data_IF_476946580946
#
_entry.id   IF_476946580946
#
_cell.length_a   1.000
_cell.length_b   1.000
_cell.length_c   1.000
_cell.angle_alpha   90.00
_cell.angle_beta   90.00
_cell.angle_gamma   90.00
#
_symmetry.space_group_name_H-M   'P 1'
#
loop_
_entity.id
_entity.type
_entity.pdbx_description
1 polymer ?
#
# COMPACT_ATOMS: atom_id res chain seq x y z
N UNK A 1 14.11 -13.33 -41.79
CA UNK A 1 13.50 -13.58 -40.32
C UNK A 1 14.89 -13.79 -39.03
N UNK A 2 14.98 -12.56 -38.10
CA UNK A 2 16.29 -12.57 -37.11
C UNK A 2 15.48 -13.78 -36.56
N UNK A 3 16.85 -14.37 -35.90
CA UNK A 3 16.83 -15.69 -34.61
C UNK A 3 16.19 -15.03 -33.88
N UNK A 4 16.33 -13.38 -33.28
CA UNK A 4 16.00 -13.41 -32.08
C UNK A 4 14.69 -12.29 -31.94
N UNK A 5 13.33 -13.13 -31.68
CA UNK A 5 12.15 -12.07 -31.67
C UNK A 5 11.71 -12.16 -30.02
N UNK A 6 11.69 -11.17 -29.06
CA UNK A 6 11.44 -11.04 -27.68
C UNK A 6 10.02 -11.06 -28.13
N UNK A 7 9.83 -11.81 -26.94
CA UNK A 7 7.75 -11.89 -27.07
C UNK A 7 7.82 -10.94 -26.07
N UNK A 8 8.19 -10.04 -25.33
CA UNK A 8 7.51 -9.21 -24.45
C UNK A 8 8.83 -7.88 -24.67
N UNK A 9 8.53 -6.66 -24.68
CA UNK A 9 9.32 -5.28 -24.79
C UNK A 9 9.00 -4.84 -23.68
N UNK A 10 9.38 -4.12 -22.65
CA UNK A 10 8.90 -2.79 -21.54
C UNK A 10 9.49 -1.90 -22.59
N UNK A 11 8.17 -0.94 -22.20
CA UNK A 11 8.11 0.41 -23.15
C UNK A 11 7.18 1.34 -22.22
N UNK A 12 7.71 2.83 -22.60
CA UNK A 12 7.04 3.91 -21.86
C UNK A 12 6.05 4.55 -22.98
N UNK A 13 4.95 3.71 -22.62
CA UNK A 13 3.63 4.22 -23.43
C UNK A 13 2.78 5.01 -22.51
N UNK A 14 2.59 4.44 -21.53
CA UNK A 14 1.41 5.33 -20.88
C UNK A 14 1.71 6.59 -20.10
N UNK A 15 0.62 7.65 -19.67
CA UNK A 15 0.96 8.66 -18.93
C UNK A 15 0.10 8.91 -17.36
N UNK A 16 0.96 9.72 -16.69
CA UNK A 16 0.09 10.03 -15.32
C UNK A 16 0.14 11.29 -14.73
N UNK A 17 -0.15 11.55 -14.11
CA UNK A 17 -0.50 12.73 -13.26
C UNK A 17 0.34 13.22 -11.91
N UNK A 18 1.36 13.78 -11.18
CA UNK A 18 1.17 14.42 -10.47
C UNK A 18 0.97 15.65 -9.75
N UNK A 19 0.66 15.96 -8.60
CA UNK A 19 0.38 17.44 -8.03
C UNK A 19 -0.10 17.52 -6.71
N UNK A 20 0.55 19.15 -6.05
CA UNK A 20 0.72 18.74 -5.00
C UNK A 20 0.52 19.96 -4.35
N UNK A 21 0.62 19.90 -3.04
CA UNK A 21 1.11 21.76 -2.19
C UNK A 21 2.09 20.72 -1.37
N UNK A 22 3.46 22.07 -1.11
CA UNK A 22 4.33 21.79 -0.07
C UNK A 22 4.33 22.97 0.69
N UNK A 23 4.38 23.04 1.92
CA UNK A 23 4.49 23.96 2.84
C UNK A 23 5.67 24.25 3.65
N UNK A 24 6.37 25.08 3.91
CA UNK A 24 7.66 24.70 4.37
C UNK A 24 7.47 26.22 5.35
N UNK A 25 7.81 25.94 6.81
CA UNK A 25 7.99 26.73 7.86
C UNK A 25 9.46 26.59 8.41
N UNK A 26 10.13 27.88 8.53
CA UNK A 26 11.32 27.79 9.56
C UNK A 26 11.07 29.07 10.72
N UNK A 27 11.28 28.42 11.93
CA UNK A 27 11.06 29.51 13.09
C UNK A 27 12.44 29.61 13.95
N UNK A 28 12.46 30.46 14.65
CA UNK A 28 13.40 30.82 15.54
C UNK A 28 12.88 31.92 16.45
N UNK A 29 11.43 30.28 17.82
CA UNK A 29 10.88 31.35 18.85
C UNK A 29 11.66 31.81 19.83
N UNK A 30 12.85 31.60 19.65
CA UNK A 30 13.55 31.84 20.96
C UNK A 30 15.16 31.77 20.54
N UNK A 31 15.65 33.02 20.88
CA UNK A 31 17.33 33.23 20.83
C UNK A 31 17.69 34.00 21.66
N UNK A 32 18.54 33.80 22.75
CA UNK A 32 18.83 34.62 23.64
C UNK A 32 20.52 34.11 23.26
N UNK A 33 21.75 34.73 24.51
CA UNK A 33 22.99 34.86 24.57
C UNK A 33 22.91 33.10 24.67
N UNK A 34 22.48 32.36 25.65
CA UNK A 34 22.43 31.19 26.32
C UNK A 34 21.25 30.18 25.62
N UNK A 35 20.34 30.50 24.81
CA UNK A 35 19.38 29.51 24.50
C UNK A 35 19.44 29.89 22.99
N UNK A 36 18.71 29.20 22.41
CA UNK A 36 18.36 29.22 20.74
C UNK A 36 17.62 27.95 20.42
N UNK A 37 16.12 28.10 19.93
CA UNK A 37 15.61 27.13 19.44
C UNK A 37 14.82 26.84 17.91
N UNK A 38 15.26 26.37 17.04
CA UNK A 38 14.88 26.40 15.51
C UNK A 38 13.35 25.36 15.68
N UNK A 39 12.68 25.41 14.69
CA UNK A 39 11.88 24.81 14.19
C UNK A 39 11.68 24.55 13.07
N UNK A 40 11.73 23.84 12.37
CA UNK A 40 11.89 23.38 11.24
C UNK A 40 10.57 22.30 10.24
N UNK A 41 9.52 22.75 9.64
CA UNK A 41 8.28 21.83 9.31
C UNK A 41 7.95 21.92 8.35
N UNK A 42 8.03 21.01 7.67
CA UNK A 42 7.17 20.89 6.21
C UNK A 42 6.31 19.69 6.19
N UNK A 43 5.41 19.93 5.16
CA UNK A 43 4.30 19.57 4.84
C UNK A 43 3.68 19.52 3.83
N UNK A 44 3.63 18.58 2.76
CA UNK A 44 3.18 18.03 1.79
C UNK A 44 2.14 16.99 1.01
N UNK A 45 1.05 18.10 0.35
CA UNK A 45 -0.01 17.17 0.10
C UNK A 45 0.42 16.74 -1.24
N UNK A 46 -0.36 15.56 -2.04
CA UNK A 46 0.10 14.91 -2.58
C UNK A 46 -0.66 14.38 -3.33
N UNK A 47 -1.32 14.70 -5.07
CA UNK A 47 -1.64 13.21 -5.66
C UNK A 47 -1.59 13.04 -6.91
N UNK A 48 -1.47 11.87 -7.27
CA UNK A 48 -1.15 11.42 -8.22
C UNK A 48 -2.37 10.81 -9.15
N UNK A 49 -2.42 10.48 -10.53
CA UNK A 49 -3.64 10.13 -11.20
C UNK A 49 -2.85 9.08 -12.33
N UNK A 50 -3.71 8.38 -12.77
CA UNK A 50 -2.94 7.41 -13.60
C UNK A 50 -3.70 7.72 -15.21
N UNK A 51 -3.52 8.62 -16.18
CA UNK A 51 -4.32 8.90 -17.36
C UNK A 51 -4.53 8.02 -18.70
N UNK A 52 -3.00 7.23 -19.07
CA UNK A 52 -3.43 5.98 -19.34
C UNK A 52 -2.20 5.61 -20.03
N UNK A 53 -2.55 3.57 -20.04
CA UNK A 53 -1.63 2.60 -20.06
C UNK A 53 -1.38 2.22 -22.05
N UNK A 54 -1.96 3.54 -22.10
CA UNK A 54 -1.93 3.47 -24.10
C UNK A 54 -0.79 4.72 -24.10
N UNK A 55 -0.63 4.50 -25.61
CA UNK A 55 -0.06 5.25 -26.31
C UNK A 55 1.17 5.43 -27.56
N UNK A 56 1.88 6.07 -28.01
CA UNK A 56 2.22 5.88 -28.95
C UNK A 56 3.83 5.14 -29.12
N UNK A 57 4.23 4.31 -29.74
CA UNK A 57 5.18 3.69 -29.58
C UNK A 57 6.40 3.16 -30.47
N UNK A 58 7.46 3.78 -31.66
CA UNK A 58 8.06 4.02 -32.84
C UNK A 58 7.03 4.56 -34.10
N UNK A 59 5.98 5.23 -33.51
CA UNK A 59 5.66 5.89 -34.37
C UNK A 59 4.05 4.98 -34.83
N UNK A 60 4.04 3.98 -33.87
CA UNK A 60 2.37 3.19 -34.31
C UNK A 60 1.51 3.44 -32.39
N UNK A 61 0.34 3.10 -32.41
CA UNK A 61 -0.07 3.26 -31.15
C UNK A 61 -0.67 2.22 -30.74
N UNK A 62 -0.45 1.84 -29.30
CA UNK A 62 0.01 0.36 -28.80
C UNK A 62 -1.47 0.64 -27.95
N UNK A 63 -2.16 0.21 -28.12
CA UNK A 63 -3.56 0.23 -27.41
C UNK A 63 -3.23 -0.95 -26.01
N UNK A 64 -3.27 -0.48 -24.53
CA UNK A 64 -3.66 -1.70 -23.70
C UNK A 64 -4.98 -1.69 -22.73
N UNK A 65 -5.14 -2.34 -21.79
CA UNK A 65 -5.81 -2.33 -20.51
C UNK A 65 -6.58 -1.53 -19.98
N UNK A 66 -6.89 -1.08 -19.48
CA UNK A 66 -7.45 0.22 -18.24
C UNK A 66 -7.08 -0.35 -17.29
N UNK A 67 -6.80 -1.52 -17.21
CA UNK A 67 -6.02 -1.26 -16.05
C UNK A 67 -4.82 -2.33 -16.26
N UNK A 68 -3.66 -2.91 -14.95
CA UNK A 68 -2.58 -3.98 -15.31
C UNK A 68 -2.45 -4.11 -13.82
N UNK A 69 -2.32 -5.43 -13.28
CA UNK A 69 -1.70 -6.24 -11.71
C UNK A 69 -0.49 -5.83 -11.51
N UNK A 70 -0.23 -4.83 -10.34
CA UNK A 70 1.33 -5.02 -10.32
C UNK A 70 1.93 -5.26 -8.92
N UNK A 71 0.97 -5.94 -8.54
CA UNK A 71 1.53 -6.57 -6.87
C UNK A 71 0.55 -7.74 -7.20
N UNK A 72 0.92 -9.18 -6.50
CA UNK A 72 0.06 -10.10 -6.11
C UNK A 72 0.81 -10.94 -5.04
N UNK A 73 0.52 -11.53 -3.99
CA UNK A 73 0.89 -12.34 -2.70
C UNK A 73 1.60 -13.93 -3.90
N UNK A 74 2.61 -13.45 -3.53
CA UNK A 74 4.02 -14.72 -4.02
C UNK A 74 4.45 -15.26 -2.74
N UNK A 75 4.49 -16.46 -2.85
CA UNK A 75 5.87 -17.24 -1.76
C UNK A 75 5.35 -18.51 -0.94
N UNK A 76 5.93 -18.96 0.10
CA UNK A 76 6.20 -19.64 0.71
C UNK A 76 5.01 -19.61 1.71
N UNK A 77 4.36 -20.72 1.73
CA UNK A 77 2.81 -20.63 2.28
C UNK A 77 1.45 -20.00 2.00
N UNK A 78 1.83 -19.82 1.04
CA UNK A 78 0.67 -19.21 -0.25
C UNK A 78 0.05 -20.43 -1.04
N UNK A 79 -1.25 -20.84 -1.04
CA UNK A 79 -1.65 -21.94 -1.06
C UNK A 79 -3.02 -22.30 -2.56
N UNK A 80 -2.73 -20.61 -2.83
CA UNK A 80 -3.90 -20.77 -3.88
C UNK A 80 -4.97 -19.81 -3.50
N UNK A 81 -5.53 -19.44 -4.07
CA UNK A 81 -7.26 -18.59 -4.35
C UNK A 81 -7.18 -17.46 -4.82
N UNK A 82 -7.56 -16.34 -4.50
CA UNK A 82 -7.55 -14.98 -5.26
C UNK A 82 -6.14 -14.20 -4.39
N UNK A 83 -5.43 -14.04 -5.32
CA UNK A 83 -4.03 -13.27 -4.85
C UNK A 83 -3.42 -12.03 -5.34
N UNK A 84 -3.90 -11.25 -6.37
CA UNK A 84 -3.69 -10.24 -6.83
C UNK A 84 -4.01 -8.95 -6.00
N UNK A 85 -3.26 -8.09 -5.46
CA UNK A 85 -3.68 -7.14 -4.39
C UNK A 85 -3.81 -5.73 -4.91
N UNK A 86 -2.78 -5.29 -6.12
CA UNK A 86 -2.44 -3.98 -6.25
C UNK A 86 -2.65 -4.20 -7.73
N UNK A 87 -3.39 -2.75 -8.06
CA UNK A 87 -3.73 -2.07 -9.60
C UNK A 87 -3.09 -1.24 -9.70
N UNK A 88 -2.38 -1.09 -11.28
CA UNK A 88 -2.61 0.43 -11.77
C UNK A 88 -4.04 0.63 -12.79
N UNK A 89 -5.12 1.19 -12.36
CA UNK A 89 -6.07 1.28 -12.82
C UNK A 89 -6.63 3.19 -13.36
N UNK A 90 -6.79 3.27 -14.62
CA UNK A 90 -6.36 4.58 -15.70
C UNK A 90 -7.85 5.00 -14.49
N UNK A 91 -7.38 6.59 -14.63
CA UNK A 91 -8.29 7.40 -13.69
C UNK A 91 -8.32 7.34 -12.23
N UNK A 92 -7.35 6.39 -12.03
CA UNK A 92 -7.46 5.89 -10.51
C UNK A 92 -6.07 6.39 -9.90
N UNK A 93 -5.73 6.96 -8.43
CA UNK A 93 -4.06 6.81 -7.85
C UNK A 93 -3.34 6.22 -8.54
N UNK A 94 -2.01 5.79 -8.39
CA UNK A 94 -0.62 4.86 -8.52
C UNK A 94 -1.20 3.69 -7.22
N UNK A 95 -1.19 2.50 -7.35
CA UNK A 95 -0.85 1.20 -6.74
C UNK A 95 -2.09 1.73 -5.92
N UNK A 96 -3.43 1.06 -6.32
CA UNK A 96 -4.64 1.24 -5.80
C UNK A 96 -4.52 -0.71 -5.25
N UNK A 97 -5.71 -0.46 -4.10
CA UNK A 97 -5.76 -1.66 -3.51
C UNK A 97 -7.06 -1.87 -4.22
N UNK A 98 -7.68 -2.63 -5.01
CA UNK A 98 -8.49 -3.19 -5.79
C UNK A 98 -8.79 -4.90 -5.39
N UNK A 99 -9.76 -4.73 -4.18
CA UNK A 99 -9.97 -5.86 -3.44
C UNK A 99 -11.39 -6.46 -3.69
N UNK A 100 -11.97 -8.22 -3.26
CA UNK A 100 -12.84 -8.23 -2.62
C UNK A 100 -13.20 -7.65 -1.31
N UNK A 101 -14.54 -7.07 -0.98
CA UNK A 101 -14.91 -6.94 0.50
C UNK A 101 -15.09 -7.82 1.51
N UNK A 102 -14.65 -8.15 2.23
CA UNK A 102 -14.98 -9.16 3.51
C UNK A 102 -16.04 -8.78 4.24
N UNK A 103 -17.39 -9.51 4.10
CA UNK A 103 -18.06 -9.32 5.50
C UNK A 103 -17.91 -10.22 6.74
N UNK A 104 -16.63 -10.03 6.74
CA UNK A 104 -16.70 -11.56 8.09
C UNK A 104 -15.70 -12.80 7.89
N UNK A 105 -15.98 -13.70 8.69
CA UNK A 105 -15.78 -14.74 8.97
C UNK A 105 -16.67 -15.49 9.04
N UNK A 106 -16.90 -16.20 7.73
CA UNK A 106 -18.04 -17.54 7.98
C UNK A 106 -17.90 -18.73 7.95
N UNK A 107 -18.59 -19.74 8.42
CA UNK A 107 -17.93 -21.35 8.63
C UNK A 107 -17.76 -21.80 7.44
N UNK A 108 -16.88 -22.58 6.93
CA UNK A 108 -16.39 -23.22 6.02
C UNK A 108 -17.38 -24.63 5.73
N UNK A 109 -18.21 -25.04 7.25
CA UNK A 109 -18.50 -26.51 7.08
C UNK A 109 -17.41 -27.50 7.43
N UNK A 110 -16.55 -27.14 7.66
CA UNK A 110 -15.34 -28.07 7.89
C UNK A 110 -14.67 -28.26 9.29
N UNK A 111 -15.35 -27.65 10.47
CA UNK A 111 -14.77 -26.88 11.42
C UNK A 111 -13.79 -25.88 11.39
N UNK A 112 -13.81 -25.06 10.18
CA UNK A 112 -12.98 -23.86 10.52
C UNK A 112 -13.23 -22.46 9.39
N UNK A 113 -13.19 -21.82 9.14
CA UNK A 113 -13.85 -20.11 8.87
C UNK A 113 -13.10 -19.46 7.70
N UNK A 114 -13.89 -19.41 6.53
CA UNK A 114 -13.17 -18.32 5.28
C UNK A 114 -13.97 -17.37 5.54
N UNK A 115 -13.49 -16.19 3.98
CA UNK A 115 -13.98 -15.30 3.75
C UNK A 115 -14.98 -14.82 3.44
N UNK A 116 -16.16 -14.40 4.21
CA UNK A 116 -17.40 -13.99 3.28
C UNK A 116 -17.35 -12.65 2.40
N UNK A 117 -17.57 -12.73 1.32
CA UNK A 117 -17.43 -11.90 -0.21
C UNK A 117 -18.63 -11.08 -0.21
N UNK A 118 -18.60 -9.96 -0.26
CA UNK A 118 -19.72 -9.01 -0.67
C UNK A 118 -20.05 -9.53 -1.83
N UNK A 119 -21.28 -9.60 -2.54
CA UNK A 119 -21.67 -9.39 -4.00
C UNK A 119 -22.08 -8.08 -4.42
N UNK A 120 -21.08 -7.52 -4.99
CA UNK A 120 -21.13 -5.89 -5.20
C UNK A 120 -22.43 -5.60 -6.57
N UNK A 121 -22.55 -6.66 -7.81
CA UNK A 121 -23.90 -6.14 -8.65
C UNK A 121 -24.81 -7.23 -8.42
N UNK A 122 -24.97 -7.97 -7.74
CA UNK A 122 -26.20 -8.87 -7.19
C UNK A 122 -26.01 -9.93 -8.38
N UNK A 123 -24.90 -10.64 -8.78
CA UNK A 123 -25.29 -11.74 -9.91
C UNK A 123 -24.77 -12.78 -9.15
N UNK A 124 -24.27 -12.98 -8.30
CA UNK A 124 -23.17 -14.06 -7.18
C UNK A 124 -21.63 -13.57 -7.53
N UNK A 125 -21.47 -14.23 -6.29
CA UNK A 125 -19.91 -13.96 -6.21
C UNK A 125 -18.55 -14.54 -7.05
N UNK A 126 -17.79 -13.55 -8.03
CA UNK A 126 -17.31 -13.31 -9.08
C UNK A 126 -15.95 -12.87 -8.55
N UNK A 127 -14.97 -13.61 -8.32
CA UNK A 127 -13.60 -12.71 -8.21
C UNK A 127 -12.79 -12.98 -9.64
N UNK A 128 -12.88 -13.67 -10.66
CA UNK A 128 -12.06 -13.90 -11.51
C UNK A 128 -12.61 -12.71 -12.43
N UNK A 129 -13.58 -12.12 -12.82
CA UNK A 129 -13.57 -10.97 -13.59
C UNK A 129 -13.58 -9.70 -13.01
N UNK A 130 -13.43 -9.51 -11.90
CA UNK A 130 -13.45 -8.49 -11.12
C UNK A 130 -14.64 -7.72 -10.82
N UNK A 131 -16.20 -8.56 -11.04
CA UNK A 131 -16.73 -7.91 -10.76
C UNK A 131 -17.26 -7.63 -9.10
N UNK A 132 -17.07 -8.41 -8.34
CA UNK A 132 -17.16 -8.47 -6.87
C UNK A 132 -15.68 -8.30 -5.89
N UNK A 133 -15.14 -6.71 -7.06
CA UNK A 133 -13.62 -6.21 -6.51
C UNK A 133 -13.52 -4.23 -6.33
N UNK A 134 -13.47 -3.88 -5.28
CA UNK A 134 -13.87 -2.21 -5.33
C UNK A 134 -12.44 -1.61 -4.80
N UNK A 135 -12.50 -0.68 -5.05
CA UNK A 135 -11.10 0.55 -4.65
C UNK A 135 -11.59 0.48 -2.98
N UNK A 136 -10.54 -0.42 -2.56
CA UNK A 136 -10.65 -0.31 -0.63
C UNK A 136 -9.20 0.89 -0.42
N UNK A 137 -8.45 1.10 -1.34
CA UNK A 137 -7.61 2.19 -1.09
C UNK A 137 -6.11 2.36 -1.61
N UNK A 138 -5.56 2.84 -1.67
CA UNK A 138 -4.12 3.61 -2.04
C UNK A 138 -2.57 2.90 -1.25
N UNK A 139 -1.99 2.54 -2.02
CA UNK A 139 -0.58 2.35 -1.16
C UNK A 139 0.40 3.33 -1.32
N UNK A 140 0.07 4.39 -1.81
CA UNK A 140 0.75 5.89 -1.91
C UNK A 140 -0.09 7.17 -1.04
N UNK A 141 1.27 7.79 0.29
CA UNK A 141 0.32 8.16 0.84
C UNK A 141 -0.01 9.76 0.49
N UNK A 142 -1.40 10.29 1.17
CA UNK A 142 -1.53 11.38 0.77
C UNK A 142 -0.82 12.96 1.49
N UNK A 143 -0.95 12.57 2.14
CA UNK A 143 0.35 13.87 2.92
C UNK A 143 1.45 12.64 3.47
N UNK A 144 2.45 13.67 3.64
CA UNK A 144 4.36 13.51 4.33
C UNK A 144 3.96 14.94 5.02
N UNK A 145 4.82 14.48 6.52
CA UNK A 145 5.18 15.45 7.15
C UNK A 145 6.62 15.06 7.53
N UNK A 146 7.39 16.33 7.84
CA UNK A 146 8.97 16.18 7.85
C UNK A 146 8.67 17.51 9.05
N UNK A 147 9.60 17.18 10.47
CA UNK A 147 10.05 18.18 11.10
C UNK A 147 11.36 18.05 11.61
N UNK A 148 12.13 19.40 12.05
CA UNK A 148 13.22 19.01 12.67
C UNK A 148 13.35 19.95 13.77
N UNK A 149 13.72 20.05 14.65
CA UNK A 149 13.52 20.64 15.94
C UNK A 149 14.90 20.62 16.65
N UNK A 150 15.55 22.19 16.81
CA UNK A 150 16.64 21.64 17.50
C UNK A 150 16.53 22.78 18.40
N UNK A 151 16.93 22.53 19.64
CA UNK A 151 17.65 23.61 21.22
C UNK A 151 19.01 23.41 21.75
N UNK A 152 19.29 24.63 21.97
CA UNK A 152 20.65 24.75 21.95
C UNK A 152 20.45 25.66 24.07
N UNK A 153 20.80 24.90 24.91
CA UNK A 153 21.28 25.79 25.85
C UNK A 153 22.79 25.94 26.50
N UNK A 154 23.19 27.32 26.23
CA UNK A 154 24.75 27.10 26.40
C UNK A 154 25.70 26.32 25.47
N UNK A 155 26.20 24.86 26.38
CA UNK A 155 26.96 24.13 25.45
C UNK A 155 26.06 22.82 25.11
N UNK A 156 25.05 22.61 25.95
CA UNK A 156 23.91 21.92 25.44
C UNK A 156 23.39 21.83 24.21
N UNK A 157 23.06 20.52 23.53
CA UNK A 157 22.19 21.06 22.84
C UNK A 157 21.15 19.11 22.28
N UNK A 158 20.24 19.38 22.10
CA UNK A 158 19.08 18.55 21.52
C UNK A 158 18.55 18.62 20.16
N UNK A 159 18.74 17.57 19.27
CA UNK A 159 17.90 17.81 18.19
C UNK A 159 17.17 16.12 17.84
N UNK A 160 16.19 16.62 17.50
CA UNK A 160 14.88 15.96 16.89
C UNK A 160 14.01 15.91 15.84
N UNK A 161 14.59 14.70 15.04
CA UNK A 161 13.77 14.73 13.93
C UNK A 161 12.12 13.42 13.30
N UNK A 162 11.39 14.38 13.23
CA UNK A 162 10.37 13.43 13.26
C UNK A 162 10.19 13.37 11.64
N UNK A 163 9.32 12.32 11.51
CA UNK A 163 8.42 12.24 10.08
C UNK A 163 6.97 11.04 10.41
N UNK A 164 6.44 11.56 9.29
CA UNK A 164 5.14 10.97 9.13
C UNK A 164 4.21 10.70 7.57
N UNK A 165 3.74 10.19 7.51
CA UNK A 165 2.83 9.89 5.88
C UNK A 165 1.33 9.31 6.70
N UNK A 166 0.86 9.49 5.52
CA UNK A 166 -0.74 9.75 6.37
C UNK A 166 -1.60 9.56 4.66
N UNK A 167 -2.78 8.85 5.18
CA UNK A 167 -3.73 8.77 4.00
C UNK A 167 -3.32 7.29 3.00
N UNK A 168 -2.73 6.72 3.71
CA UNK A 168 -2.57 5.20 2.70
C UNK A 168 -2.74 4.02 3.19
N UNK A 169 -2.81 2.63 2.49
CA UNK A 169 -3.02 1.23 3.25
C UNK A 169 -1.61 0.92 3.29
N UNK A 170 -1.84 -0.31 4.06
CA UNK A 170 -0.89 -1.20 3.68
C UNK A 170 -1.53 -2.66 3.97
N UNK A 171 -1.10 -3.58 3.12
CA UNK A 171 -1.84 -5.18 3.08
C UNK A 171 -0.67 -6.03 4.19
N UNK A 172 -1.45 -6.67 4.70
CA UNK A 172 -0.59 -7.53 5.55
C UNK A 172 -0.61 -8.85 5.29
N UNK A 173 -0.02 -8.72 3.77
CA UNK A 173 0.43 -10.28 3.63
C UNK A 173 0.65 -11.48 4.40
N UNK A 174 1.61 -11.32 5.46
CA UNK A 174 2.53 -12.17 6.42
C UNK A 174 1.29 -12.63 7.20
N UNK A 175 -0.03 -11.76 7.65
CA UNK A 175 -0.95 -12.14 8.25
C UNK A 175 -1.83 -13.43 7.52
N UNK A 176 -2.10 -12.91 6.18
CA UNK A 176 -2.89 -13.91 5.41
C UNK A 176 -2.50 -15.08 4.98
N UNK A 177 -1.20 -15.24 5.01
CA UNK A 177 -0.01 -16.62 4.46
C UNK A 177 -0.47 -17.05 6.15
N UNK A 178 0.14 -16.82 7.19
CA UNK A 178 0.20 -17.26 8.37
C UNK A 178 -0.59 -17.81 9.50
N UNK A 179 -1.11 -16.71 9.01
CA UNK A 179 -2.97 -16.89 9.89
C UNK A 179 -3.69 -18.21 9.61
N UNK A 180 -3.23 -18.88 8.55
CA UNK A 180 -4.10 -19.73 7.38
C UNK A 180 -3.67 -21.18 8.45
N UNK A 181 -5.05 -22.07 8.54
CA UNK A 181 -4.29 -23.17 9.03
C UNK A 181 -4.39 -24.58 8.00
N UNK A 182 -4.71 -24.25 6.46
CA UNK A 182 -4.41 -24.82 5.23
C UNK A 182 -2.46 -25.11 5.16
N UNK A 183 -1.69 -24.00 6.23
CA UNK A 183 -0.25 -24.47 5.59
C UNK A 183 0.03 -25.37 6.43
N UNK A 184 -0.63 -25.80 7.25
CA UNK A 184 0.02 -27.11 8.05
C UNK A 184 -0.04 -28.51 7.27
N UNK A 185 0.82 -29.57 7.22
CA UNK A 185 2.16 -29.42 8.27
C UNK A 185 3.24 -28.86 7.39
N UNK A 186 3.23 -28.50 6.10
CA UNK A 186 4.20 -28.04 5.14
C UNK A 186 4.73 -26.82 5.44
N UNK A 187 4.30 -26.21 6.49
CA UNK A 187 4.71 -24.61 6.87
C UNK A 187 4.07 -23.92 8.22
N UNK A 188 4.99 -23.29 9.16
CA UNK A 188 4.77 -22.93 10.23
C UNK A 188 3.53 -21.56 10.40
N UNK A 189 2.43 -21.88 11.21
CA UNK A 189 1.42 -21.05 11.50
C UNK A 189 1.92 -19.75 12.34
N UNK A 190 1.15 -18.78 12.57
CA UNK A 190 1.44 -17.92 14.11
C UNK A 190 0.33 -18.43 15.13
N UNK A 191 1.21 -18.25 16.31
CA UNK A 191 0.34 -18.66 17.13
C UNK A 191 -0.89 -18.45 17.43
N UNK A 192 -1.64 -17.75 17.11
CA UNK A 192 -3.18 -17.00 16.86
C UNK A 192 -4.05 -17.54 16.40
N UNK A 193 -3.68 -18.78 14.96
CA UNK A 193 -3.89 -19.13 13.89
C UNK A 193 -5.01 -20.26 14.47
N UNK A 194 -4.63 -21.20 15.23
CA UNK A 194 -5.61 -22.06 15.98
C UNK A 194 -6.86 -21.03 16.81
N UNK A 195 -6.49 -20.18 16.89
CA UNK A 195 -7.84 -19.58 17.66
C UNK A 195 -9.08 -19.27 16.85
N UNK A 196 -8.26 -18.82 15.43
CA UNK A 196 -9.16 -17.80 14.73
C UNK A 196 -9.56 -18.99 13.20
N UNK A 197 -8.90 -20.44 13.64
CA UNK A 197 -8.88 -21.57 12.01
C UNK A 197 -9.92 -20.97 10.86
N UNK A 198 -8.65 -20.18 10.75
CA UNK A 198 -9.14 -19.40 9.13
C UNK A 198 -8.23 -21.03 7.98
N UNK A 199 -9.17 -20.81 7.13
CA UNK A 199 -8.98 -22.04 6.27
C UNK A 199 -9.05 -21.48 4.56
N UNK A 200 -8.39 -20.18 4.88
CA UNK A 200 -8.75 -19.52 3.21
C UNK A 200 -7.72 -18.29 3.22
N UNK A 201 -6.86 -18.39 2.02
CA UNK A 201 -5.95 -17.83 1.45
C UNK A 201 -6.30 -16.10 0.52
N UNK A 202 -7.48 -16.61 0.22
CA UNK A 202 -7.74 -15.40 -0.89
C UNK A 202 -7.79 -14.30 -0.26
N UNK A 203 -6.97 -13.54 -0.94
CA UNK A 203 -6.65 -11.76 -0.81
C UNK A 203 -7.96 -10.61 -0.38
N UNK A 204 -8.63 -10.62 0.41
CA UNK A 204 -9.51 -9.62 0.75
C UNK A 204 -9.26 -8.80 1.54
N UNK A 205 -10.23 -7.27 1.64
CA UNK A 205 -9.55 -6.40 2.22
C UNK A 205 -9.70 -6.98 3.41
N UNK A 206 -10.16 -7.90 4.35
CA UNK A 206 -9.57 -7.88 5.74
C UNK A 206 -8.36 -7.91 6.31
N UNK A 207 -7.33 -8.15 5.55
CA UNK A 207 -6.17 -7.92 5.79
C UNK A 207 -5.14 -5.94 5.39
N UNK A 208 -6.53 -5.56 4.75
CA UNK A 208 -5.92 -3.95 4.58
C UNK A 208 -6.09 -3.62 5.87
N UNK A 209 -4.62 -2.71 6.43
CA UNK A 209 -4.57 -1.80 7.13
C UNK A 209 -4.26 -1.08 6.97
N UNK A 210 -4.76 0.47 7.79
CA UNK A 210 -4.01 1.61 7.86
C UNK A 210 -2.65 1.67 7.82
N UNK A 211 -1.99 2.73 6.68
CA UNK A 211 -0.56 2.58 7.01
C UNK A 211 0.08 3.68 7.53
N UNK A 212 -0.62 4.59 7.98
CA UNK A 212 -0.65 6.23 9.20
C UNK A 212 0.27 5.76 9.97
N UNK A 213 1.33 6.43 9.64
CA UNK A 213 2.56 6.88 10.51
C UNK A 213 2.89 8.07 11.52
N UNK A 214 3.50 7.91 12.58
CA UNK A 214 4.36 9.02 12.60
C UNK A 214 5.61 8.66 13.32
N UNK A 215 6.70 9.13 12.96
CA UNK A 215 8.16 7.97 13.51
C UNK A 215 9.24 9.58 14.08
N UNK A 216 10.00 8.64 15.10
CA UNK A 216 10.80 9.89 15.91
C UNK A 216 12.32 9.20 15.00
N UNK A 217 12.89 9.71 13.77
CA UNK A 217 13.94 8.87 13.54
C UNK A 217 15.22 8.81 14.10
N UNK A 218 15.39 10.37 14.80
CA UNK A 218 16.62 10.37 16.10
C UNK A 218 16.02 11.60 17.42
N UNK A 219 17.08 10.65 18.30
CA UNK A 219 17.22 11.91 19.75
C UNK A 219 18.52 12.23 19.45
N UNK A 220 18.89 13.44 19.80
CA UNK A 220 20.52 13.78 19.49
C UNK A 220 20.81 14.33 21.01
N UNK A 221 21.64 14.30 21.99
CA UNK A 221 21.84 14.99 22.89
C UNK A 221 23.45 14.89 22.77
N UNK A 222 23.61 16.27 22.94
CA UNK A 222 24.94 16.74 22.78
C UNK A 222 25.45 17.87 24.22
#
# INVERSE_FOLDING_TARGET
VPPFTYNTLLANIGSMRNSGTEISVGITPLKTKDMELNINANITFQKNKLLSLSGMYNGEYVSASEYTVIAGLNGAGFHGGYNNIVYQIVGQPLGVFYLPHCTGLVPDGNGGYTYGIADLNGGGVNLEDGEDRYIAGQAVPKTLLGSNISFRYKQFDVSLQVNGAFGHKIYNGTSLTYMNMNSLPDYNVMAEAPARMIKDQTATDYWLEDGDYINFDYLTVG
#
